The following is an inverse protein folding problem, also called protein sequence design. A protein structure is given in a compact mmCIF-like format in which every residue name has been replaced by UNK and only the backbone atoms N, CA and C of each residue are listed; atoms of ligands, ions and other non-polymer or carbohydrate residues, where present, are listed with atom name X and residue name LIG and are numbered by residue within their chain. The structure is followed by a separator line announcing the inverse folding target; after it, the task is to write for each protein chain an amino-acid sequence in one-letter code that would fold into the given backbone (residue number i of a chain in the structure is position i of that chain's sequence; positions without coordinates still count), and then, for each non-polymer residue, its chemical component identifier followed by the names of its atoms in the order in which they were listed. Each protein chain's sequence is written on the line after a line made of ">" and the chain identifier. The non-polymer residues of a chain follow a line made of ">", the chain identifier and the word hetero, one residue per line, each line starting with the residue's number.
data_IF_349380054100
#
_entry.id   IF_349380054100
#
_cell.length_a   1.000
_cell.length_b   1.000
_cell.length_c   1.000
_cell.angle_alpha   90.00
_cell.angle_beta   90.00
_cell.angle_gamma   90.00
#
_symmetry.space_group_name_H-M   'P 1'
#
loop_
_entity.id
_entity.type
_entity.pdbx_description
1 polymer ?
#
# COMPACT_ATOMS: atom_id res chain seq x y z
N UNK A 1 2.93 7.44 -9.11
CA UNK A 1 2.57 8.56 -7.82
C UNK A 1 3.69 8.94 -7.20
N UNK A 2 3.90 10.30 -6.03
CA UNK A 2 4.52 10.33 -5.03
C UNK A 2 4.00 10.13 -3.75
N UNK A 3 4.67 10.08 -3.12
CA UNK A 3 4.07 9.91 -1.51
C UNK A 3 5.10 9.44 -0.47
N UNK A 4 5.47 10.94 0.20
CA UNK A 4 6.15 10.68 0.99
C UNK A 4 5.46 10.44 2.48
N UNK A 5 6.38 9.71 3.35
CA UNK A 5 6.01 9.06 4.22
C UNK A 5 7.14 9.23 5.53
N UNK A 6 6.51 10.17 6.66
CA UNK A 6 7.09 10.00 8.30
C UNK A 6 6.50 9.40 9.17
N UNK A 7 7.47 8.98 9.85
CA UNK A 7 7.32 8.14 11.11
C UNK A 7 7.93 8.74 12.44
N UNK A 8 7.68 9.54 13.76
CA UNK A 8 7.83 10.19 14.50
C UNK A 8 7.90 9.09 16.33
N UNK A 9 8.44 8.59 16.84
CA UNK A 9 8.27 7.77 17.95
C UNK A 9 9.70 7.87 19.27
N UNK A 10 8.97 6.76 19.86
CA UNK A 10 9.84 6.82 21.05
C UNK A 10 10.12 4.81 21.25
N UNK A 11 11.29 4.54 21.08
CA UNK A 11 11.43 3.28 21.65
C UNK A 11 12.75 2.72 21.20
N UNK A 12 12.91 1.59 21.34
CA UNK A 12 14.11 1.15 20.99
C UNK A 12 14.02 1.04 19.14
N UNK A 13 15.89 1.67 18.29
CA UNK A 13 16.19 1.82 17.48
C UNK A 13 15.60 0.35 16.71
N UNK A 14 14.83 1.08 15.14
CA UNK A 14 14.26 -0.24 14.64
C UNK A 14 13.81 -1.78 14.91
N UNK A 15 13.61 -2.15 16.17
CA UNK A 15 13.13 -3.22 16.83
C UNK A 15 11.95 -2.80 17.60
N UNK A 16 11.51 -2.03 18.50
CA UNK A 16 10.89 -2.00 19.31
C UNK A 16 10.07 -0.12 19.68
N UNK A 17 9.53 -0.01 18.95
CA UNK A 17 8.81 1.66 18.69
C UNK A 17 7.68 1.82 19.12
N UNK A 18 7.09 2.76 19.62
CA UNK A 18 5.55 3.36 18.99
C UNK A 18 6.00 4.94 18.60
N UNK A 19 4.61 5.26 18.37
CA UNK A 19 4.57 6.53 17.36
C UNK A 19 3.93 6.76 16.31
N UNK A 20 3.88 8.43 16.06
CA UNK A 20 2.53 8.67 15.05
C UNK A 20 3.73 8.54 13.95
N UNK A 21 2.80 8.15 12.42
CA UNK A 21 3.21 8.43 10.65
C UNK A 21 2.00 9.41 10.53
N UNK A 22 2.46 9.87 9.42
CA UNK A 22 2.10 10.63 8.60
C UNK A 22 2.02 10.11 6.93
N UNK A 23 1.13 10.14 6.19
CA UNK A 23 2.11 10.43 4.61
C UNK A 23 0.83 11.10 4.03
N UNK A 24 1.44 11.97 2.68
CA UNK A 24 0.26 12.27 1.72
C UNK A 24 1.09 11.73 0.87
N UNK A 25 0.05 11.51 -0.34
CA UNK A 25 0.51 10.72 -1.47
C UNK A 25 -0.37 11.92 -2.67
N UNK A 26 0.27 12.12 -3.57
CA UNK A 26 -0.01 12.98 -5.27
C UNK A 26 0.04 11.83 -6.27
N UNK A 27 -0.92 11.48 -6.99
CA UNK A 27 -1.42 11.18 -8.62
C UNK A 27 -2.02 12.05 -9.18
N UNK A 28 -1.68 11.69 -10.90
CA UNK A 28 -2.27 12.72 -11.63
C UNK A 28 -3.76 12.42 -11.34
N UNK A 29 -4.43 11.67 -10.71
CA UNK A 29 -5.85 11.23 -10.64
C UNK A 29 -6.47 12.15 -8.85
N UNK A 30 -5.32 12.59 -8.16
CA UNK A 30 -6.03 12.75 -6.96
C UNK A 30 -4.93 13.06 -6.16
N UNK A 31 -5.30 12.73 -4.69
CA UNK A 31 -4.66 12.43 -3.91
C UNK A 31 -4.70 11.72 -2.23
N UNK A 32 -4.20 11.77 -1.42
CA UNK A 32 -4.56 11.07 -0.28
C UNK A 32 -3.78 11.98 1.28
N UNK A 33 -4.05 12.17 2.23
CA UNK A 33 -3.65 12.53 3.55
C UNK A 33 -3.80 11.55 4.68
N UNK A 34 -2.91 11.04 4.89
CA UNK A 34 -3.10 9.77 6.00
C UNK A 34 -2.57 10.39 7.09
N UNK A 35 -2.87 10.19 8.81
CA UNK A 35 -2.08 9.99 10.04
C UNK A 35 -2.70 8.66 10.84
N UNK A 36 -2.09 8.60 11.16
CA UNK A 36 -1.72 7.07 12.42
C UNK A 36 -1.17 6.93 13.10
N UNK A 37 -1.34 5.84 13.93
CA UNK A 37 -0.54 5.64 14.90
C UNK A 37 0.44 4.48 14.19
N UNK A 38 1.47 4.27 14.84
CA UNK A 38 2.68 2.85 14.64
C UNK A 38 3.46 2.17 15.67
N UNK A 39 3.45 0.89 15.98
CA UNK A 39 3.72 0.08 16.72
C UNK A 39 4.29 -0.92 15.80
N UNK A 40 5.59 -1.07 16.52
CA UNK A 40 7.09 -2.15 15.96
C UNK A 40 7.02 -2.76 16.84
N UNK A 41 7.34 -4.32 16.61
CA UNK A 41 7.89 -5.42 17.63
C UNK A 41 8.65 -6.12 16.98
N UNK A 42 9.28 -6.84 17.49
CA UNK A 42 10.33 -8.00 17.00
C UNK A 42 9.38 -8.58 15.82
N UNK A 43 9.50 -8.51 14.62
CA UNK A 43 8.96 -9.30 13.33
C UNK A 43 7.73 -9.12 12.84
N UNK A 44 7.29 -8.28 13.69
CA UNK A 44 5.39 -7.46 13.49
C UNK A 44 5.58 -6.38 14.06
N UNK A 45 4.53 -5.41 12.66
CA UNK A 45 4.26 -3.62 12.74
C UNK A 45 2.98 -4.05 12.62
N UNK A 46 2.43 -2.74 13.55
CA UNK A 46 0.48 -2.78 13.76
C UNK A 46 1.08 -1.12 13.04
N UNK A 47 0.03 -0.76 12.47
CA UNK A 47 -0.39 0.48 12.36
C UNK A 47 -1.70 1.10 11.81
N UNK A 48 -2.55 2.09 12.44
CA UNK A 48 -4.03 2.52 11.94
C UNK A 48 -3.92 3.81 12.28
N UNK A 49 -4.90 4.44 11.26
CA UNK A 49 -5.31 5.09 11.22
C UNK A 49 -6.36 5.81 10.48
N UNK A 50 -6.83 7.10 10.32
CA UNK A 50 -7.38 7.43 8.45
C UNK A 50 -6.47 8.49 7.89
N UNK A 51 -7.59 8.29 6.27
CA UNK A 51 -6.89 8.81 5.62
C UNK A 51 -8.48 9.80 4.36
N UNK A 52 -7.56 10.65 4.13
CA UNK A 52 -8.83 11.78 3.37
C UNK A 52 -8.20 11.32 2.15
N UNK A 53 -9.45 10.85 1.49
CA UNK A 53 -8.79 10.70 -0.16
C UNK A 53 -9.70 12.06 -0.72
N UNK A 54 -8.97 12.46 -1.84
CA UNK A 54 -9.57 13.52 -3.02
C UNK A 54 -9.39 12.94 -4.33
N UNK A 55 -10.49 12.83 -5.67
CA UNK A 55 -10.06 12.71 -6.53
C UNK A 55 -10.18 13.81 -7.49
N UNK A 56 -9.62 13.95 -8.51
CA UNK A 56 -9.23 15.26 -9.13
C UNK A 56 -9.74 14.69 -10.75
N UNK A 57 -10.34 13.53 -11.26
CA UNK A 57 -10.47 13.08 -12.65
C UNK A 57 -11.56 11.73 -12.02
N UNK A 58 -11.45 11.64 -10.83
CA UNK A 58 -12.32 10.37 -11.19
C UNK A 58 -13.79 10.56 -9.70
N UNK A 59 -15.00 10.57 -10.21
CA UNK A 59 -16.08 10.37 -10.20
C UNK A 59 -16.67 8.94 -9.06
N UNK A 60 -17.66 9.36 -8.20
CA UNK A 60 -18.39 8.09 -8.21
C UNK A 60 -19.36 7.34 -8.99
N UNK A 61 -19.29 6.42 -8.64
CA UNK A 61 -19.79 5.43 -9.91
C UNK A 61 -21.00 4.86 -9.52
N UNK A 62 -21.44 4.56 -10.93
CA UNK A 62 -23.12 3.90 -10.63
C UNK A 62 -22.62 2.54 -10.38
N UNK A 63 -23.46 1.18 -9.83
CA UNK A 63 -23.10 0.14 -9.93
C UNK A 63 -23.19 -0.89 -10.68
N UNK A 64 -22.21 -1.11 -11.27
CA UNK A 64 -22.33 -2.61 -12.18
C UNK A 64 -21.33 -3.50 -12.04
N UNK A 65 -21.39 -4.62 -12.58
CA UNK A 65 -20.88 -5.89 -12.13
C UNK A 65 -19.40 -5.43 -12.76
N UNK A 66 -18.77 -4.81 -13.77
CA UNK A 66 -17.52 -4.54 -14.23
C UNK A 66 -17.85 -3.46 -14.83
N UNK A 67 -16.46 -2.67 -14.48
CA UNK A 67 -15.76 -1.26 -14.89
C UNK A 67 -14.97 -1.41 -15.94
N UNK A 68 -14.70 -1.25 -17.06
CA UNK A 68 -13.64 -0.29 -17.90
C UNK A 68 -12.91 1.16 -17.60
N UNK A 69 -11.65 0.92 -18.14
CA UNK A 69 -10.81 2.32 -17.96
C UNK A 69 -11.82 3.90 -17.94
N UNK A 70 -12.07 3.72 -19.23
CA UNK A 70 -12.88 4.58 -20.14
C UNK A 70 -14.06 4.88 -18.81
N UNK A 71 -14.81 4.04 -18.69
CA UNK A 71 -15.72 4.28 -17.36
C UNK A 71 -15.49 5.07 -16.27
N UNK A 72 -14.56 4.36 -15.90
CA UNK A 72 -13.96 5.40 -14.44
C UNK A 72 -13.28 6.79 -14.24
N UNK A 73 -13.00 7.09 -15.81
CA UNK A 73 -12.45 8.63 -16.47
C UNK A 73 -13.48 9.32 -16.59
N UNK A 74 -14.44 9.30 -17.04
CA UNK A 74 -15.29 9.73 -18.22
C UNK A 74 -16.37 10.06 -17.73
N UNK A 75 -17.55 9.84 -16.08
CA UNK A 75 -18.20 9.68 -15.55
C UNK A 75 -18.77 11.03 -15.63
N UNK A 76 -20.08 11.51 -15.88
CA UNK A 76 -20.47 12.29 -15.13
C UNK A 76 -20.89 12.41 -13.88
N UNK A 77 -20.76 13.16 -12.74
CA UNK A 77 -21.35 13.26 -11.00
C UNK A 77 -20.44 14.19 -10.26
N UNK A 78 -20.28 13.48 -8.94
CA UNK A 78 -19.66 14.23 -7.98
C UNK A 78 -18.26 13.72 -7.75
N UNK A 79 -17.35 14.16 -7.79
CA UNK A 79 -15.78 13.81 -7.48
C UNK A 79 -16.00 13.12 -6.53
N UNK A 80 -14.96 11.60 -6.43
CA UNK A 80 -14.74 10.92 -5.68
C UNK A 80 -14.03 11.78 -4.44
N UNK A 81 -14.69 11.82 -2.93
CA UNK A 81 -14.02 12.54 -1.86
C UNK A 81 -14.30 11.40 -0.81
N UNK A 82 -13.07 11.57 0.00
CA UNK A 82 -13.86 10.79 1.13
C UNK A 82 -12.78 10.31 2.44
N UNK A 83 -12.94 10.18 3.86
CA UNK A 83 -12.24 9.57 4.46
C UNK A 83 -12.19 7.92 4.67
N UNK A 84 -10.92 7.36 5.06
CA UNK A 84 -11.12 5.48 5.18
C UNK A 84 -10.03 5.30 6.45
N UNK A 85 -10.67 4.75 7.39
CA UNK A 85 -10.17 4.56 8.69
C UNK A 85 -9.45 3.31 8.07
N UNK A 86 -8.14 2.90 8.24
CA UNK A 86 -7.54 1.72 7.80
C UNK A 86 -6.70 1.46 9.00
N UNK A 87 -6.00 -0.11 8.79
CA UNK A 87 -5.30 -1.06 10.27
C UNK A 87 -4.88 -2.02 9.36
N UNK A 88 -3.34 -1.57 9.09
CA UNK A 88 -2.45 -2.45 9.02
C UNK A 88 -1.70 -3.11 9.73
N UNK A 89 -1.53 -4.90 9.70
CA UNK A 89 -0.50 -5.91 9.85
C UNK A 89 0.67 -6.10 9.07
N UNK A 90 1.76 -6.11 9.22
CA UNK A 90 2.62 -6.80 8.53
C UNK A 90 3.83 -7.45 9.42
N UNK A 91 4.85 -8.44 8.25
CA UNK A 91 5.73 -9.42 9.65
C UNK A 91 6.44 -9.63 8.45
N UNK A 92 7.64 -10.29 9.09
CA UNK A 92 8.60 -11.45 7.96
C UNK A 92 8.98 -12.09 8.68
N UNK A 93 9.26 -13.33 8.38
CA UNK A 93 9.88 -14.45 8.85
C UNK A 93 11.06 -15.03 8.31
N UNK A 94 12.54 -14.96 8.83
CA UNK A 94 13.98 -15.26 7.91
C UNK A 94 13.96 -16.70 8.05
N UNK A 95 13.97 -16.82 6.80
CA UNK A 95 14.34 -18.56 6.27
C UNK A 95 15.78 -18.26 5.45
N UNK A 96 16.36 -19.89 5.44
CA UNK A 96 17.60 -20.24 4.77
C UNK A 96 17.45 -19.21 3.30
N UNK A 97 18.31 -18.22 3.04
CA UNK A 97 18.29 -17.73 2.11
C UNK A 97 17.41 -16.43 1.58
N UNK A 98 16.93 -16.45 2.46
CA UNK A 98 15.40 -14.71 2.13
C UNK A 98 15.00 -14.62 3.63
N UNK A 99 13.94 -14.38 3.18
CA UNK A 99 12.56 -13.74 3.57
C UNK A 99 11.23 -14.11 3.32
N UNK A 100 10.57 -14.33 4.34
CA UNK A 100 8.90 -14.26 4.01
C UNK A 100 8.29 -13.40 4.63
N UNK A 101 7.45 -12.83 4.07
CA UNK A 101 7.06 -11.61 4.81
C UNK A 101 5.20 -11.03 4.20
N UNK A 102 4.90 -10.87 4.66
CA UNK A 102 3.43 -10.56 4.80
C UNK A 102 2.62 -9.15 5.38
N UNK A 103 1.79 -9.39 5.31
CA UNK A 103 1.14 -7.54 4.93
C UNK A 103 -0.74 -7.56 4.89
N UNK A 104 -1.77 -7.35 5.77
CA UNK A 104 -2.64 -7.55 5.99
C UNK A 104 -3.44 -5.87 6.09
N UNK A 105 -3.91 -5.73 5.30
CA UNK A 105 -5.02 -4.31 5.45
C UNK A 105 -6.27 -4.13 5.34
N UNK A 106 -6.96 -3.57 6.35
CA UNK A 106 -8.42 -3.48 6.47
C UNK A 106 -8.60 -2.55 6.17
N UNK A 107 -9.84 -1.73 5.12
CA UNK A 107 -10.08 -0.76 5.15
C UNK A 107 -12.12 -0.11 5.44
N UNK A 108 -12.23 0.92 6.15
CA UNK A 108 -13.41 1.54 6.47
C UNK A 108 -13.95 2.70 6.08
N UNK A 109 -14.52 2.83 4.68
CA UNK A 109 -14.90 4.24 3.45
C UNK A 109 -15.78 4.91 4.46
N UNK A 110 -15.85 5.96 4.69
CA UNK A 110 -16.88 6.46 5.14
C UNK A 110 -17.11 7.96 4.56
N UNK A 111 -17.97 8.21 4.35
CA UNK A 111 -18.86 9.66 3.39
C UNK A 111 -19.03 9.42 2.06
N UNK A 112 -18.90 8.17 1.70
CA UNK A 112 -19.34 8.16 -0.10
C UNK A 112 -20.88 7.81 0.55
N UNK A 113 -21.33 8.33 -0.69
CA UNK A 113 -22.91 8.67 -1.56
C UNK A 113 -23.41 6.94 -0.88
N UNK A 114 -24.50 6.82 -0.41
CA UNK A 114 -25.39 5.62 -0.56
C UNK A 114 -25.98 5.00 -2.09
N UNK A 115 -25.40 4.14 -2.02
CA UNK A 115 -25.66 3.32 -3.49
C UNK A 115 -24.75 3.74 -4.51
N UNK A 116 -23.58 4.20 -4.93
CA UNK A 116 -22.71 4.62 -5.54
C UNK A 116 -21.22 4.07 -4.90
N UNK A 117 -20.63 3.42 -5.74
CA UNK A 117 -19.57 2.85 -6.10
C UNK A 117 -17.93 3.98 -6.09
N UNK A 118 -17.22 3.75 -5.62
CA UNK A 118 -15.93 4.64 -6.12
C UNK A 118 -14.61 3.62 -6.19
N UNK A 119 -14.07 4.21 -7.38
CA UNK A 119 -12.46 4.16 -7.62
C UNK A 119 -11.58 4.36 -6.66
N UNK A 120 -10.64 3.43 -5.41
CA UNK A 120 -9.87 3.28 -4.47
C UNK A 120 -8.76 3.82 -5.44
N UNK A 121 -8.24 4.81 -5.32
CA UNK A 121 -6.79 5.03 -5.82
C UNK A 121 -5.67 4.31 -5.30
N UNK A 122 -5.90 4.18 -3.92
CA UNK A 122 -4.45 3.94 -3.44
C UNK A 122 -4.01 2.04 -3.44
N UNK A 123 -5.21 1.63 -3.91
CA UNK A 123 -5.54 0.05 -4.10
C UNK A 123 -5.89 -0.37 -5.51
N UNK A 124 -6.08 0.82 -6.51
CA UNK A 124 -6.34 0.43 -7.77
C UNK A 124 -8.05 -0.56 -8.07
N UNK A 125 -8.42 -0.13 -7.29
CA UNK A 125 -9.57 -0.85 -7.64
C UNK A 125 -11.34 -0.44 -7.56
N UNK A 126 -12.16 -0.88 -7.86
CA UNK A 126 -13.97 -0.57 -7.97
C UNK A 126 -14.26 -0.95 -6.76
N UNK A 127 -14.62 0.19 -6.05
CA UNK A 127 -14.93 -0.64 -4.30
C UNK A 127 -16.67 -0.28 -4.62
N UNK A 128 -17.51 -1.26 -3.81
CA UNK A 128 -18.69 -0.81 -2.96
C UNK A 128 -18.58 -0.43 -1.74
N UNK A 129 -18.50 0.83 -1.09
CA UNK A 129 -18.86 1.03 0.67
C UNK A 129 -19.56 -0.41 1.40
N UNK A 130 -19.11 -0.27 2.77
CA UNK A 130 -17.73 0.49 3.45
C UNK A 130 -16.77 -0.09 3.29
N UNK A 131 -16.46 -1.76 3.03
CA UNK A 131 -15.43 -2.40 3.37
C UNK A 131 -14.81 -2.67 2.37
N UNK A 132 -12.99 -2.87 2.45
CA UNK A 132 -12.44 -3.23 1.75
C UNK A 132 -11.17 -3.87 2.11
N UNK A 133 -10.27 -4.84 1.96
CA UNK A 133 -9.04 -5.49 2.69
C UNK A 133 -8.63 -5.69 1.40
N UNK A 134 -6.88 -5.86 2.03
CA UNK A 134 -5.91 -6.37 0.87
C UNK A 134 -4.75 -7.55 2.16
N UNK A 135 -4.95 -8.56 1.43
CA UNK A 135 -3.51 -9.08 1.86
C UNK A 135 -2.33 -9.77 0.94
N UNK A 136 -0.71 -9.55 1.03
CA UNK A 136 -0.05 -9.47 0.55
C UNK A 136 1.05 -10.55 1.76
N UNK A 137 1.17 -11.32 0.31
CA UNK A 137 2.33 -12.63 0.88
C UNK A 137 3.40 -12.66 -0.01
N UNK A 138 4.60 -12.79 0.18
CA UNK A 138 5.63 -12.68 -0.81
C UNK A 138 7.13 -13.41 0.17
N UNK A 139 8.14 -13.87 -0.81
CA UNK A 139 9.40 -14.32 -0.89
C UNK A 139 10.26 -13.54 -1.10
N UNK A 140 11.66 -12.99 -0.25
CA UNK A 140 12.34 -12.16 -0.57
C UNK A 140 13.50 -13.20 -0.88
N UNK A 141 14.63 -13.60 -1.66
CA UNK A 141 15.40 -14.08 -1.61
C UNK A 141 17.00 -13.42 -1.66
N UNK A 142 18.37 -13.54 -0.66
CA UNK A 142 19.23 -13.02 -0.65
C UNK A 142 19.92 -13.33 -2.38
N UNK A 143 20.36 -12.29 -3.39
CA UNK A 143 20.83 -12.71 -4.27
C UNK A 143 22.84 -12.60 -3.95
N UNK A 144 23.35 -11.97 -3.11
CA UNK A 144 24.61 -11.59 -3.07
C UNK A 144 25.33 -11.93 -1.34
N UNK A 145 26.31 -11.98 -0.97
CA UNK A 145 26.89 -12.66 0.62
C UNK A 145 26.43 -11.86 1.21
N UNK A 146 26.25 -10.47 0.88
CA UNK A 146 25.84 -9.38 2.31
C UNK A 146 24.67 -9.10 2.01
N UNK A 147 23.92 -9.70 1.28
CA UNK A 147 22.05 -9.56 1.49
C UNK A 147 21.30 -8.13 1.05
N UNK A 148 22.58 -7.27 -0.15
CA UNK A 148 22.27 -6.25 -0.29
C UNK A 148 21.71 -5.67 -0.72
N UNK A 149 21.82 -7.15 -2.47
CA UNK A 149 20.69 -7.53 -3.38
C UNK A 149 19.12 -8.59 -3.10
N UNK A 150 18.36 -8.32 -2.87
CA UNK A 150 17.36 -9.31 -2.47
C UNK A 150 16.46 -9.11 -3.90
N UNK A 151 16.11 -10.32 -4.46
CA UNK A 151 14.80 -10.30 -5.63
C UNK A 151 13.80 -11.48 -4.91
N UNK A 152 12.67 -11.59 -5.35
CA UNK A 152 11.29 -12.24 -5.16
C UNK A 152 10.26 -12.24 -5.98
N UNK A 153 9.31 -12.65 -5.37
CA UNK A 153 7.93 -12.38 -5.53
C UNK A 153 7.42 -12.18 -4.52
N UNK A 154 5.80 -11.96 -4.94
CA UNK A 154 4.57 -11.74 -3.96
C UNK A 154 3.16 -11.99 -5.19
N UNK A 155 2.43 -12.36 -3.97
CA UNK A 155 1.32 -12.33 -4.45
C UNK A 155 -0.20 -11.32 -3.70
N UNK A 156 -0.51 -10.29 -4.04
CA UNK A 156 -1.85 -9.61 -3.96
C UNK A 156 -3.46 -10.42 -3.78
N UNK A 157 -3.95 -10.03 -3.11
CA UNK A 157 -5.31 -10.63 -2.90
C UNK A 157 -6.12 -9.24 -2.64
N UNK A 158 -6.89 -8.70 -2.98
CA UNK A 158 -7.73 -7.54 -2.48
C UNK A 158 -9.25 -8.11 -2.62
N UNK A 159 -9.93 -7.81 -1.38
CA UNK A 159 -10.95 -8.47 -1.67
C UNK A 159 -11.61 -7.16 -1.08
N UNK A 160 -13.37 -7.21 -2.18
CA UNK A 160 -14.27 -5.87 -1.50
C UNK A 160 -15.84 -6.84 -1.30
N UNK A 161 -16.32 -7.13 0.07
CA UNK A 161 -17.44 -7.64 0.48
C UNK A 161 -18.37 -7.28 -0.20
N UNK A 162 -18.64 -6.08 -0.63
CA UNK A 162 -19.85 -4.95 -1.01
C UNK A 162 -19.77 -5.30 -2.24
N UNK A 163 -19.17 -5.67 -3.55
CA UNK A 163 -19.29 -6.21 -3.93
C UNK A 163 -19.56 -7.72 -4.93
N UNK A 164 -18.78 -8.62 -3.43
CA UNK A 164 -18.56 -9.77 -3.76
C UNK A 164 -17.27 -9.88 -4.38
N UNK A 165 -16.79 -9.59 -4.85
CA UNK A 165 -15.57 -9.53 -6.10
C UNK A 165 -13.93 -9.61 -5.39
N UNK A 166 -12.76 -10.50 -5.85
CA UNK A 166 -11.59 -10.72 -5.59
C UNK A 166 -10.73 -9.78 -6.25
N UNK A 167 -9.68 -9.37 -6.53
CA UNK A 167 -8.82 -9.17 -7.35
C UNK A 167 -7.61 -10.24 -6.60
N UNK A 168 -6.81 -10.38 -7.96
CA UNK A 168 -5.77 -10.61 -7.53
C UNK A 168 -4.24 -10.89 -8.67
N UNK A 169 -3.66 -10.06 -7.81
CA UNK A 169 -2.17 -9.50 -8.04
C UNK A 169 -1.04 -10.30 -7.80
N UNK A 170 -0.02 -10.63 -8.98
CA UNK A 170 1.49 -11.15 -8.51
C UNK A 170 2.38 -10.43 -9.65
N UNK A 171 3.98 -10.40 -9.06
CA UNK A 171 4.23 -10.20 -9.77
C UNK A 171 5.88 -9.94 -8.57
N UNK A 172 7.10 -9.20 -9.50
CA UNK A 172 8.09 -9.47 -8.65
C UNK A 172 8.63 -8.39 -7.79
N UNK A 173 9.73 -8.78 -7.09
CA UNK A 173 10.03 -7.66 -6.07
C UNK A 173 11.33 -7.38 -6.02
N UNK A 174 11.57 -6.47 -5.73
CA UNK A 174 13.51 -6.06 -5.79
C UNK A 174 13.77 -5.12 -4.11
N UNK A 175 14.28 -5.25 -3.73
CA UNK A 175 15.11 -4.15 -2.55
C UNK A 175 16.88 -4.17 -2.54
N UNK A 176 17.10 -3.41 -2.40
CA UNK A 176 18.74 -3.27 -2.84
C UNK A 176 18.70 -2.18 -1.54
N UNK A 177 20.23 -2.47 -0.45
CA UNK A 177 20.23 -1.71 0.42
C UNK A 177 21.30 -1.19 -0.17
N UNK A 178 20.99 0.32 -0.37
CA UNK A 178 21.94 1.09 -0.58
C UNK A 178 22.89 1.85 0.46
N UNK A 179 22.77 1.98 1.54
CA UNK A 179 23.82 2.39 2.81
C UNK A 179 22.93 1.44 3.91
N UNK A 180 23.88 1.51 5.14
CA UNK A 180 23.10 1.53 6.34
C UNK A 180 21.87 1.53 6.94
N UNK A 181 21.06 3.00 6.15
CA UNK A 181 20.10 3.02 6.60
C UNK A 181 18.97 3.63 5.30
N UNK A 182 19.54 3.37 4.30
CA UNK A 182 18.85 3.97 3.31
C UNK A 182 18.78 2.28 2.48
N UNK A 183 17.94 2.18 2.25
CA UNK A 183 16.77 0.95 1.22
C UNK A 183 16.29 1.64 -0.11
N UNK A 184 16.58 0.87 -0.99
CA UNK A 184 15.65 1.18 -2.31
C UNK A 184 14.96 -0.04 -2.59
N UNK A 185 13.65 0.00 -3.04
CA UNK A 185 12.62 -1.15 -2.84
C UNK A 185 11.38 -0.99 -4.42
N UNK A 186 11.54 -2.06 -5.15
CA UNK A 186 11.02 -1.79 -6.46
C UNK A 186 9.68 -3.04 -6.46
N UNK A 187 8.41 -2.63 -7.05
CA UNK A 187 7.11 -3.85 -7.18
C UNK A 187 6.76 -3.63 -8.01
N UNK A 188 6.67 -4.58 -8.55
CA UNK A 188 5.97 -4.50 -10.17
C UNK A 188 4.80 -5.58 -9.93
N UNK A 189 3.52 -5.33 -9.37
CA UNK A 189 2.59 -6.48 -9.59
C UNK A 189 1.82 -5.87 -10.81
N UNK A 190 1.38 -7.42 -11.77
CA UNK A 190 0.11 -7.17 -12.83
C UNK A 190 -1.11 -7.97 -11.96
N UNK A 191 -2.47 -7.78 -12.94
CA UNK A 191 -3.21 -8.92 -12.12
C UNK A 191 -3.50 -9.93 -13.24
N UNK A 192 -3.61 -10.72 -12.21
CA UNK A 192 -4.23 -12.09 -12.28
C UNK A 192 -5.34 -12.45 -12.96
N UNK A 193 -6.13 -12.10 -12.06
CA UNK A 193 -7.94 -12.50 -12.00
C UNK A 193 -8.68 -10.64 -11.16
N UNK A 194 -9.35 -10.56 -12.28
CA UNK A 194 -10.29 -9.46 -11.72
C UNK A 194 -11.53 -9.22 -12.43
N UNK A 195 -12.91 -8.91 -12.30
CA UNK A 195 -13.94 -8.49 -12.81
C UNK A 195 -14.11 -7.57 -13.94
N UNK A 196 -12.89 -6.53 -13.66
CA UNK A 196 -13.12 -5.08 -13.95
C UNK A 196 -11.89 -5.23 -15.21
N UNK A 197 -11.91 -4.73 -15.93
CA UNK A 197 -11.68 -4.20 -17.91
C UNK A 197 -10.45 -3.39 -17.51
N UNK A 198 -9.70 -3.16 -16.67
CA UNK A 198 -8.80 -1.42 -16.10
C UNK A 198 -7.50 -1.43 -17.03
N UNK A 199 -7.45 -3.01 -17.39
CA UNK A 199 -5.77 -2.36 -17.67
C UNK A 199 -4.97 -2.18 -16.77
N UNK A 200 -3.37 -1.30 -17.22
CA UNK A 200 -2.10 -1.53 -16.39
C UNK A 200 -3.09 -0.18 -14.85
N UNK A 201 -4.33 0.13 -15.33
CA UNK A 201 -4.33 0.86 -14.13
C UNK A 201 -4.66 0.00 -12.79
N UNK A 202 -5.44 -1.03 -13.30
CA UNK A 202 -5.59 -2.37 -12.16
C UNK A 202 -4.08 -2.72 -11.56
N UNK A 203 -3.11 -2.75 -12.58
CA UNK A 203 -2.02 -3.09 -11.51
C UNK A 203 -1.23 -1.97 -11.04
N UNK A 204 -0.24 -2.97 -9.81
CA UNK A 204 0.57 -1.76 -8.94
C UNK A 204 2.40 -2.23 -9.35
N UNK A 205 2.16 -0.70 -10.60
CA UNK A 205 3.24 -0.91 -11.27
C UNK A 205 4.20 0.22 -10.79
N UNK A 206 5.65 0.12 -10.30
CA UNK A 206 6.33 0.71 -10.50
C UNK A 206 6.58 1.14 -8.75
N UNK A 207 6.47 0.81 -7.53
CA UNK A 207 6.44 1.37 -6.60
C UNK A 207 8.01 1.36 -6.18
N UNK A 208 8.51 2.37 -7.00
CA UNK A 208 9.95 2.62 -6.63
C UNK A 208 10.08 3.75 -5.05
N UNK A 209 10.39 2.74 -3.89
CA UNK A 209 10.65 3.13 -2.56
C UNK A 209 11.93 4.01 -1.99
N UNK A 210 11.78 4.96 -1.39
CA UNK A 210 13.26 4.95 -0.45
C UNK A 210 13.19 4.99 0.75
N UNK A 211 13.79 4.06 1.31
CA UNK A 211 13.61 3.82 2.95
C UNK A 211 14.21 4.58 3.86
N UNK A 212 14.79 5.77 4.21
CA UNK A 212 15.75 6.04 5.01
C UNK A 212 15.24 5.74 6.39
N UNK A 213 16.02 5.63 7.35
CA UNK A 213 15.96 4.95 8.96
C UNK A 213 16.88 5.74 9.56
N UNK A 214 16.56 6.36 10.73
CA UNK A 214 17.45 7.04 11.46
C UNK A 214 17.20 6.97 13.45
N UNK A 215 17.93 6.83 14.20
CA UNK A 215 16.93 7.13 15.17
C UNK A 215 18.64 7.77 16.62
N UNK A 216 18.60 8.95 17.50
CA UNK A 216 19.34 9.50 18.18
C UNK A 216 20.32 8.38 18.79
N UNK A 217 20.06 6.95 18.98
CA UNK A 217 21.21 6.16 19.76
C UNK A 217 21.38 5.40 18.72
N UNK A 218 21.59 5.00 17.44
CA UNK A 218 22.33 4.50 16.30
C UNK A 218 24.02 4.33 16.96
N UNK A 219 24.72 3.30 16.32
CA UNK A 219 25.92 2.89 16.40
C UNK A 219 26.53 3.34 15.19
N UNK A 220 25.79 4.19 13.86
CA UNK A 220 26.43 4.61 12.71
C UNK A 220 25.25 5.72 12.33
N UNK A 221 25.29 6.87 13.22
CA UNK A 221 24.82 8.42 13.13
C UNK A 221 24.89 8.82 11.71
N UNK A 222 25.18 8.48 10.17
CA UNK A 222 25.32 8.74 9.30
C UNK A 222 24.35 9.42 8.72
N UNK A 223 24.07 10.29 8.07
CA UNK A 223 23.43 11.15 7.26
C UNK A 223 23.66 10.61 5.34
N UNK A 224 22.59 10.77 4.67
CA UNK A 224 23.00 10.23 3.45
C UNK A 224 23.70 11.85 2.82
#
# INVERSE_FOLDING_TARGET
>A
YYRPSLALGFGKPHWSWLGIEGYASVSPSGGAEYVGLRAALPGVEIRGGARYAFSTSQYFLEPRASYTRRETELMEGPLSRYVAGEIEVSGSIPLLGGSLFGVATGYAVLGAPEGLYLYEEALHTVMKPPYLYRARLGFMGEMDKFGELRFGAAAEVIGNPGRGSVIVRVGPMLAIALTHHLDAVGTAMVVAATPDRLGLLGADLGQLGLRYRWATGDRWPEFP
#
